data_IF_066825192773
#
_entry.id   IF_066825192773
#
_cell.length_a   1.000
_cell.length_b   1.000
_cell.length_c   1.000
_cell.angle_alpha   90.00
_cell.angle_beta   90.00
_cell.angle_gamma   90.00
#
_symmetry.space_group_name_H-M   'P 1'
#
loop_
_entity.id
_entity.type
_entity.pdbx_description
1 polymer ?
#
# COMPACT_ATOMS: atom_id res chain seq x y z
N UNK A 1 -43.64 31.40 5.05
CA UNK A 1 -43.28 31.08 5.19
C UNK A 1 -43.68 30.94 5.22
N UNK A 2 -43.66 31.02 5.35
CA UNK A 2 -43.39 30.64 5.24
C UNK A 2 -43.18 30.09 5.32
N UNK A 3 -43.26 30.52 5.29
CA UNK A 3 -42.71 29.80 5.40
C UNK A 3 -42.17 29.57 5.20
N UNK A 4 -42.27 29.69 5.45
CA UNK A 4 -41.40 29.13 5.19
C UNK A 4 -41.14 28.85 4.74
N UNK A 5 -41.04 29.08 5.16
CA UNK A 5 -40.38 29.09 4.35
C UNK A 5 -39.74 28.70 3.79
N UNK A 6 -39.40 28.70 4.46
CA UNK A 6 -38.87 29.00 4.10
C UNK A 6 -37.88 28.82 4.23
N UNK A 7 -37.56 28.88 3.80
CA UNK A 7 -37.14 29.29 4.20
C UNK A 7 -37.25 28.96 3.76
N UNK A 8 -36.07 28.83 3.94
CA UNK A 8 -35.89 28.87 4.20
C UNK A 8 -35.17 29.10 4.14
N UNK A 9 -35.20 29.52 4.58
CA UNK A 9 -34.63 30.31 4.61
C UNK A 9 -33.43 29.71 4.92
N UNK A 10 -33.67 30.10 5.39
CA UNK A 10 -32.29 29.87 5.26
C UNK A 10 -31.65 30.09 6.86
N UNK A 11 -32.35 29.94 7.21
CA UNK A 11 -31.69 29.59 8.49
C UNK A 11 -31.18 27.88 8.74
N UNK A 12 -30.32 27.39 8.59
CA UNK A 12 -29.85 26.01 8.72
C UNK A 12 -29.20 25.75 7.21
N UNK A 13 -29.54 26.45 6.18
CA UNK A 13 -29.01 25.99 4.96
C UNK A 13 -27.72 26.88 4.83
N UNK A 14 -26.61 26.40 4.05
CA UNK A 14 -25.57 26.74 3.99
C UNK A 14 -25.20 26.88 2.73
N UNK A 15 -24.67 28.27 2.99
CA UNK A 15 -23.99 29.58 1.77
C UNK A 15 -23.67 28.45 0.99
N UNK A 16 -23.30 28.73 -1.17
CA UNK A 16 -23.14 28.50 -1.85
C UNK A 16 -21.43 28.13 -1.15
N UNK A 17 -20.66 29.03 -0.54
CA UNK A 17 -19.58 29.11 -0.20
C UNK A 17 -19.45 27.88 0.93
N UNK A 18 -20.09 27.65 1.74
CA UNK A 18 -20.40 26.56 2.57
C UNK A 18 -20.09 25.12 1.88
N UNK A 19 -20.72 25.26 0.84
CA UNK A 19 -21.38 23.92 -0.15
C UNK A 19 -19.69 23.22 -0.44
N UNK A 20 -19.51 24.27 -1.29
CA UNK A 20 -18.10 24.33 -1.74
C UNK A 20 -17.11 23.40 -1.21
N UNK A 21 -16.97 24.39 0.00
CA UNK A 21 -15.89 23.85 1.19
C UNK A 21 -16.07 22.35 1.51
N UNK A 22 -17.44 22.41 1.49
CA UNK A 22 -18.33 20.50 2.19
C UNK A 22 -17.71 19.90 0.93
N UNK A 23 -18.13 19.98 -0.06
CA UNK A 23 -17.34 19.09 -1.06
C UNK A 23 -15.90 18.45 -1.32
N UNK A 24 -15.51 20.41 -1.42
CA UNK A 24 -13.76 19.69 -0.97
C UNK A 24 -13.60 19.12 0.12
N UNK A 25 -14.01 19.20 0.74
CA UNK A 25 -13.70 18.50 2.29
C UNK A 25 -13.93 16.79 2.30
N UNK A 26 -14.53 16.66 1.56
CA UNK A 26 -15.44 15.20 1.17
C UNK A 26 -14.50 14.35 0.37
N UNK A 27 -14.47 15.33 -1.19
CA UNK A 27 -13.15 14.76 -2.06
C UNK A 27 -12.13 14.47 -1.39
N UNK A 28 -11.13 15.24 -0.75
CA UNK A 28 -9.93 14.73 0.01
C UNK A 28 -10.20 14.00 1.17
N UNK A 29 -11.26 13.60 2.07
CA UNK A 29 -11.60 12.57 2.67
C UNK A 29 -11.52 11.02 1.78
N UNK A 30 -12.30 10.96 0.77
CA UNK A 30 -12.52 10.26 -0.14
C UNK A 30 -10.89 9.31 -0.60
N UNK A 31 -10.07 10.45 -1.22
CA UNK A 31 -9.13 11.04 -2.01
C UNK A 31 -8.14 10.35 -0.72
N UNK A 32 -7.85 10.31 0.77
CA UNK A 32 -7.28 9.82 1.46
C UNK A 32 -7.75 8.50 1.96
N UNK A 33 -8.65 8.40 2.21
CA UNK A 33 -9.61 7.16 2.16
C UNK A 33 -8.66 5.89 1.37
N UNK A 34 -8.86 6.07 -0.09
CA UNK A 34 -8.53 5.20 -1.12
C UNK A 34 -7.11 5.14 -1.09
N UNK A 35 -6.16 6.25 -0.44
CA UNK A 35 -4.83 6.43 -0.44
C UNK A 35 -4.23 5.43 0.47
N UNK A 36 -5.13 5.13 1.53
CA UNK A 36 -4.75 4.47 3.29
C UNK A 36 -5.45 3.09 2.49
N UNK A 37 -6.24 2.78 1.86
CA UNK A 37 -6.54 1.43 1.39
C UNK A 37 -5.61 0.70 0.40
N UNK A 38 -4.79 1.75 -0.48
CA UNK A 38 -3.80 1.69 -1.46
C UNK A 38 -2.75 0.80 -0.79
N UNK A 39 -2.51 1.71 0.58
CA UNK A 39 -1.53 1.71 1.41
C UNK A 39 -1.82 0.47 1.87
N UNK A 40 -2.90 -0.29 2.52
CA UNK A 40 -2.83 -1.06 2.98
C UNK A 40 -2.93 -2.92 2.27
N UNK A 41 -3.28 -2.37 0.77
CA UNK A 41 -3.15 -3.30 0.11
C UNK A 41 -1.76 -3.68 -0.92
N UNK A 42 -0.98 -2.75 -0.45
CA UNK A 42 0.66 -2.69 -1.04
C UNK A 42 1.53 -3.34 0.27
N UNK A 43 0.85 -2.81 1.45
CA UNK A 43 1.42 -3.52 2.80
C UNK A 43 1.43 -5.26 2.67
N UNK A 44 -0.14 -5.04 2.43
CA UNK A 44 -0.17 -7.01 2.52
C UNK A 44 0.57 -7.78 1.37
N UNK A 45 0.15 -7.13 0.14
CA UNK A 45 0.95 -7.76 -1.20
C UNK A 45 2.80 -7.93 -1.03
N UNK A 46 3.35 -6.99 -0.16
CA UNK A 46 4.78 -6.73 0.07
C UNK A 46 4.95 -7.89 1.31
N UNK A 47 3.91 -7.67 1.85
CA UNK A 47 4.25 -8.99 3.00
C UNK A 47 4.36 -10.39 3.08
N UNK A 48 3.00 -10.85 1.72
CA UNK A 48 2.98 -11.93 1.36
C UNK A 48 4.33 -12.23 0.14
N UNK A 49 5.03 -11.45 -0.16
CA UNK A 49 6.14 -11.85 -1.39
C UNK A 49 6.87 -11.79 -0.46
N UNK A 50 7.13 -11.14 0.55
CA UNK A 50 8.47 -11.51 1.51
C UNK A 50 7.85 -12.25 2.41
N UNK A 51 7.05 -13.17 2.76
CA UNK A 51 6.80 -14.43 3.04
C UNK A 51 7.31 -15.81 2.28
N UNK A 52 6.95 -15.17 1.19
CA UNK A 52 6.67 -16.04 -0.09
C UNK A 52 8.79 -16.26 -0.23
N UNK A 53 9.15 -15.26 -0.37
CA UNK A 53 10.62 -15.38 -0.90
C UNK A 53 11.79 -16.05 0.44
N UNK A 54 11.17 -15.55 1.34
CA UNK A 54 11.39 -16.30 2.52
C UNK A 54 11.46 -18.18 2.59
N UNK A 55 10.60 -18.25 2.25
CA UNK A 55 9.89 -19.53 2.21
C UNK A 55 11.10 -20.30 1.09
N UNK A 56 10.78 -20.06 -0.52
CA UNK A 56 11.60 -19.98 -1.13
C UNK A 56 13.14 -20.41 -0.69
N UNK A 57 13.67 -18.89 -0.16
CA UNK A 57 15.02 -19.35 0.26
C UNK A 57 15.33 -20.21 1.47
N UNK A 58 14.41 -21.34 1.61
CA UNK A 58 14.23 -21.90 2.55
C UNK A 58 14.54 -23.32 2.26
N UNK A 59 13.28 -23.61 0.91
CA UNK A 59 13.28 -24.99 0.26
C UNK A 59 13.91 -25.11 -0.99
N UNK A 60 14.64 -24.13 -1.71
CA UNK A 60 15.28 -23.60 -3.11
C UNK A 60 17.03 -23.10 -2.67
N UNK A 61 16.29 -23.01 -1.56
CA UNK A 61 17.87 -21.99 -1.35
C UNK A 61 19.58 -22.51 -1.70
N UNK A 62 19.56 -24.17 -1.94
CA UNK A 62 20.74 -24.77 -2.36
C UNK A 62 20.86 -24.85 -3.83
N UNK A 63 19.66 -24.33 -4.54
CA UNK A 63 19.75 -24.22 -5.71
C UNK A 63 20.10 -22.78 -6.42
N UNK A 64 19.42 -22.32 -5.43
CA UNK A 64 20.65 -20.30 -6.16
C UNK A 64 22.17 -20.33 -5.76
N UNK A 65 22.30 -19.62 -6.64
CA UNK A 65 23.53 -18.83 -6.52
C UNK A 65 23.63 -17.85 -5.22
N UNK A 66 25.10 -17.69 -4.63
CA UNK A 66 25.16 -17.13 -3.67
C UNK A 66 24.76 -15.64 -3.57
N UNK A 67 25.06 -15.43 -4.68
CA UNK A 67 24.62 -13.68 -4.80
C UNK A 67 23.03 -13.74 -4.75
N UNK A 68 22.26 -14.55 -5.95
CA UNK A 68 20.62 -14.56 -6.02
C UNK A 68 20.02 -14.59 -4.54
N UNK A 69 20.91 -15.61 -3.83
CA UNK A 69 20.24 -15.40 -2.57
C UNK A 69 20.58 -14.31 -1.53
N UNK A 70 21.71 -13.29 -1.60
CA UNK A 70 22.03 -12.26 -1.32
C UNK A 70 21.66 -11.09 -1.54
N UNK A 71 20.71 -10.99 -2.65
CA UNK A 71 20.07 -10.03 -3.25
C UNK A 71 18.72 -10.23 -2.78
N UNK A 72 18.14 -11.31 -2.61
CA UNK A 72 16.64 -11.54 -2.12
C UNK A 72 16.71 -11.59 -0.77
N UNK A 73 17.79 -11.70 -0.05
CA UNK A 73 17.89 -11.36 1.23
C UNK A 73 17.87 -10.13 1.37
N UNK A 74 18.78 -9.22 0.94
CA UNK A 74 18.72 -7.62 0.74
C UNK A 74 17.44 -6.94 0.69
N UNK A 75 16.80 -7.15 -0.79
CA UNK A 75 15.52 -6.99 -0.93
C UNK A 75 14.18 -7.35 0.17
N UNK A 76 14.00 -8.51 0.77
CA UNK A 76 13.20 -8.66 1.92
C UNK A 76 13.57 -7.73 2.71
N UNK A 77 14.74 -7.72 3.26
CA UNK A 77 15.22 -6.89 4.20
C UNK A 77 14.86 -5.13 4.48
N UNK A 78 15.02 -5.10 3.25
CA UNK A 78 14.84 -3.62 2.37
C UNK A 78 12.90 -3.58 2.72
N UNK A 79 12.05 -4.40 2.29
CA UNK A 79 11.03 -4.49 2.00
C UNK A 79 10.18 -4.40 3.61
N UNK A 80 10.67 -5.04 4.13
CA UNK A 80 10.52 -5.95 5.45
C UNK A 80 10.61 -4.36 6.55
N UNK A 81 11.57 -3.65 6.40
CA UNK A 81 11.92 -2.17 7.26
C UNK A 81 10.77 -1.36 6.40
N UNK A 82 9.81 -1.46 5.54
CA UNK A 82 9.10 -0.37 5.48
C UNK A 82 7.81 -1.12 5.66
N UNK A 83 7.36 -2.09 5.71
CA UNK A 83 6.29 -2.90 6.30
C UNK A 83 6.68 -3.04 8.10
N UNK A 84 7.26 -2.36 8.71
CA UNK A 84 7.59 -1.81 9.72
C UNK A 84 7.19 -0.86 10.69
N UNK A 85 6.94 -0.06 9.76
CA UNK A 85 6.08 1.77 9.40
C UNK A 85 4.71 1.72 10.27
N UNK A 86 3.94 2.07 10.75
CA UNK A 86 2.96 2.28 10.81
C UNK A 86 2.18 2.82 9.94
N UNK A 87 1.10 2.81 9.48
CA UNK A 87 0.03 2.85 8.63
C UNK A 87 -0.20 4.64 8.36
N UNK A 88 -0.19 5.44 9.53
CA UNK A 88 -0.73 6.44 9.71
C UNK A 88 1.11 7.39 9.30
N UNK A 89 2.00 6.86 9.48
CA UNK A 89 3.40 7.13 9.19
C UNK A 89 3.77 7.26 8.00
N UNK A 90 3.05 6.64 6.76
CA UNK A 90 3.52 6.05 5.55
C UNK A 90 2.93 7.38 4.59
N UNK A 91 3.98 7.82 4.08
CA UNK A 91 3.65 9.39 2.87
C UNK A 91 3.89 8.67 1.93
N UNK A 92 3.58 9.93 0.74
CA UNK A 92 3.21 9.38 -0.70
C UNK A 92 4.51 8.53 -1.11
N UNK A 93 6.17 9.39 -0.88
CA UNK A 93 7.12 8.63 -0.64
C UNK A 93 7.33 7.49 0.10
N UNK A 94 6.68 6.88 1.18
CA UNK A 94 6.91 5.83 1.31
C UNK A 94 5.94 4.52 0.87
N UNK A 95 4.69 5.17 0.01
CA UNK A 95 4.07 4.14 -0.79
C UNK A 95 4.87 3.73 -2.13
N UNK A 96 5.59 4.92 -2.69
CA UNK A 96 6.50 4.48 -3.98
C UNK A 96 7.68 3.71 -3.37
N UNK A 97 8.11 3.93 -2.70
CA UNK A 97 9.36 3.29 -1.98
C UNK A 97 8.77 1.86 -1.77
N UNK A 98 7.35 1.45 -1.01
CA UNK A 98 6.74 -0.16 -1.12
C UNK A 98 6.73 -0.38 -2.57
N UNK A 99 6.10 0.31 -3.52
CA UNK A 99 6.06 -0.22 -5.00
C UNK A 99 7.36 -0.98 -5.22
N UNK A 100 8.41 0.06 -5.40
CA UNK A 100 9.62 -0.29 -5.73
C UNK A 100 10.05 -1.68 -5.19
N UNK A 101 10.60 -1.31 -3.97
CA UNK A 101 10.57 -2.37 -3.20
C UNK A 101 10.39 -3.78 -3.51
N UNK A 102 8.62 -3.97 -3.25
CA UNK A 102 8.06 -5.02 -3.83
C UNK A 102 8.12 -5.51 -5.35
N UNK A 103 8.44 -4.64 -6.18
CA UNK A 103 8.35 -4.83 -7.69
C UNK A 103 9.82 -5.50 -7.80
N UNK A 104 10.96 -5.17 -6.93
CA UNK A 104 12.30 -5.32 -6.88
C UNK A 104 12.49 -6.77 -5.97
N UNK A 105 11.70 -6.67 -5.29
CA UNK A 105 11.89 -8.40 -4.55
C UNK A 105 11.30 -9.07 -5.57
N UNK A 106 9.54 -9.07 -6.33
CA UNK A 106 9.67 -9.73 -7.13
C UNK A 106 9.93 -10.79 -8.39
N UNK A 107 10.96 -9.56 -8.83
CA UNK A 107 12.26 -9.96 -9.96
C UNK A 107 13.23 -10.83 -9.30
N UNK A 108 13.67 -10.19 -8.08
CA UNK A 108 14.74 -10.88 -7.53
C UNK A 108 14.16 -12.61 -7.39
N UNK A 109 13.21 -12.28 -6.98
CA UNK A 109 12.82 -13.95 -6.37
C UNK A 109 11.99 -14.61 -6.97
N UNK A 110 12.07 -14.10 -8.51
CA UNK A 110 11.04 -15.06 -9.27
C UNK A 110 11.56 -16.27 -9.60
N UNK A 111 12.84 -16.65 -9.76
CA UNK A 111 13.25 -17.60 -9.58
C UNK A 111 13.12 -18.77 -9.11
N UNK A 112 13.57 -18.17 -7.73
CA UNK A 112 13.17 -19.11 -6.39
C UNK A 112 11.97 -19.22 -6.48
N UNK A 113 10.85 -18.49 -6.69
CA UNK A 113 9.31 -18.84 -6.58
C UNK A 113 9.00 -20.08 -7.00
N UNK A 114 9.57 -19.43 -8.62
CA UNK A 114 9.47 -20.81 -9.23
C UNK A 114 9.82 -22.11 -9.23
N UNK A 115 11.14 -22.00 -9.00
CA UNK A 115 12.07 -23.76 -8.38
C UNK A 115 10.88 -23.89 -7.03
N UNK A 116 10.85 -23.39 -6.17
CA UNK A 116 9.93 -23.59 -4.96
C UNK A 116 8.12 -24.43 -5.43
N UNK A 117 7.88 -23.83 -7.09
CA UNK A 117 6.48 -24.10 -7.18
C UNK A 117 6.61 -25.85 -7.74
N UNK A 118 7.81 -25.51 -8.72
CA UNK A 118 8.55 -26.84 -9.37
C UNK A 118 8.29 -28.21 -8.28
N UNK A 119 8.70 -27.78 -7.01
CA UNK A 119 9.30 -28.62 -5.38
C UNK A 119 7.81 -29.06 -5.34
N UNK A 120 6.48 -28.53 -5.44
CA UNK A 120 5.29 -28.45 -4.72
C UNK A 120 4.58 -29.50 -5.06
#
# INVERSE_FOLDING_TARGET
>A
GKQQSITIDDSGRMSDDDIDRAIRDAEQYAAQDGERRDLMVLREEGQRLANEANRALTQVGKQLEKEEKKQIKADVAGLQKLLGKKLDKLDAGDADALRAATAQLEQSSARARALMAEQA
#
